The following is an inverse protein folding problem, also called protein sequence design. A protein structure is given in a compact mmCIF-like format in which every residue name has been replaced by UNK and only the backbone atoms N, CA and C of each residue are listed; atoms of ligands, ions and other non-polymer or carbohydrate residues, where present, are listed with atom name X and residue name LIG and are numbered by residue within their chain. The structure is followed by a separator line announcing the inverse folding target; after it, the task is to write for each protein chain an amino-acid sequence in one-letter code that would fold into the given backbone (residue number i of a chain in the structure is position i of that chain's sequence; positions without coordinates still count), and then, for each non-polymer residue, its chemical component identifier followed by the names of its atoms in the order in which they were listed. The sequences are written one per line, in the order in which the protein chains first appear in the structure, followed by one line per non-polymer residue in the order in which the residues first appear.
data_IF_760842890496
#
_entry.id   IF_760842890496
#
_cell.length_a   1.000
_cell.length_b   1.000
_cell.length_c   1.000
_cell.angle_alpha   90.00
_cell.angle_beta   90.00
_cell.angle_gamma   90.00
#
_symmetry.space_group_name_H-M   'P 1'
#
loop_
_entity.id
_entity.type
_entity.pdbx_description
1 polymer ?
#
# COMPACT_ATOMS: atom_id res chain seq x y z
N UNK A 1 10.45 13.02 15.90
CA UNK A 1 11.39 12.17 15.00
C UNK A 1 10.44 11.67 13.96
N UNK A 2 10.87 11.57 12.81
CA UNK A 2 10.11 10.60 12.26
C UNK A 2 10.79 9.16 11.43
N UNK A 3 10.06 8.13 11.03
CA UNK A 3 10.36 7.11 10.50
C UNK A 3 11.05 7.44 8.84
N UNK A 4 10.51 7.99 8.22
CA UNK A 4 11.12 8.74 6.96
C UNK A 4 10.13 9.55 6.53
N UNK A 5 10.68 10.01 5.37
CA UNK A 5 10.19 11.38 5.05
C UNK A 5 10.48 11.48 3.24
N UNK A 6 9.21 10.99 2.77
CA UNK A 6 9.61 11.28 1.27
C UNK A 6 9.67 12.67 0.63
N UNK A 7 10.75 13.08 -0.19
CA UNK A 7 10.83 14.20 -0.36
C UNK A 7 10.61 14.98 -2.00
N UNK A 8 10.38 16.04 -2.50
CA UNK A 8 10.57 16.64 -3.56
C UNK A 8 9.21 15.93 -4.37
N UNK A 9 8.39 15.01 -4.26
CA UNK A 9 7.24 14.24 -4.88
C UNK A 9 6.04 15.16 -5.48
N UNK A 10 5.91 14.77 -6.45
CA UNK A 10 4.72 14.73 -6.85
C UNK A 10 3.27 14.19 -6.73
N UNK A 11 2.35 14.74 -5.75
CA UNK A 11 1.52 14.38 -4.44
C UNK A 11 0.32 14.49 -5.24
N UNK A 12 -0.48 12.92 -5.77
CA UNK A 12 -1.60 12.57 -6.02
C UNK A 12 -2.35 12.28 -4.57
N UNK A 13 -2.82 12.82 -4.10
CA UNK A 13 -3.56 12.02 -3.01
C UNK A 13 -4.81 11.43 -2.98
N UNK A 14 -5.90 11.32 -4.31
CA UNK A 14 -6.85 10.56 -4.62
C UNK A 14 -8.16 11.55 -4.07
N UNK A 15 -7.72 12.52 -4.12
CA UNK A 15 -9.24 13.60 -3.36
C UNK A 15 -9.91 13.67 -5.75
N UNK A 16 -8.89 13.58 -6.43
CA UNK A 16 -9.35 13.79 -7.79
C UNK A 16 -8.77 15.37 -8.47
N UNK A 17 -8.19 16.22 -7.20
CA UNK A 17 -7.50 17.28 -7.13
C UNK A 17 -6.08 17.12 -8.47
N UNK A 18 -5.68 18.45 -8.52
CA UNK A 18 -4.28 18.46 -9.51
C UNK A 18 -3.09 17.78 -8.36
N UNK A 19 -2.35 17.61 -9.19
CA UNK A 19 -1.08 16.95 -8.67
C UNK A 19 -0.61 18.57 -7.86
N UNK A 20 0.17 18.49 -6.59
CA UNK A 20 0.74 19.42 -5.99
C UNK A 20 2.60 18.83 -5.56
N UNK A 21 3.35 19.69 -5.71
CA UNK A 21 4.52 19.76 -5.11
C UNK A 21 5.06 19.28 -3.32
N UNK A 22 5.46 18.50 -3.20
CA UNK A 22 6.18 18.50 -1.30
C UNK A 22 6.67 17.31 -1.15
N UNK A 23 6.66 17.40 0.35
CA UNK A 23 7.15 16.18 0.93
C UNK A 23 5.99 15.52 1.78
N UNK A 24 6.46 14.09 2.40
CA UNK A 24 5.32 13.42 3.18
C UNK A 24 6.32 12.88 4.30
N UNK A 25 5.62 12.90 5.26
CA UNK A 25 6.46 12.30 6.60
C UNK A 25 5.46 11.27 6.60
N UNK A 26 6.26 10.10 7.44
CA UNK A 26 5.20 9.10 8.23
C UNK A 26 6.08 8.73 9.62
N UNK A 27 5.16 8.33 10.54
CA UNK A 27 5.61 7.68 11.85
C UNK A 27 4.45 6.85 12.19
N UNK A 28 5.25 5.90 13.07
CA UNK A 28 4.15 4.89 13.47
C UNK A 28 3.02 4.21 12.83
N UNK A 29 3.91 3.99 11.36
CA UNK A 29 2.78 3.35 10.06
C UNK A 29 1.85 4.65 9.79
N UNK A 30 1.75 5.87 10.27
CA UNK A 30 0.63 6.75 10.12
C UNK A 30 1.25 7.64 9.18
N UNK A 31 0.81 8.40 7.87
CA UNK A 31 0.92 9.65 7.40
C UNK A 31 0.66 10.75 8.34
N UNK A 32 1.92 11.62 8.69
CA UNK A 32 1.79 12.61 10.03
C UNK A 32 1.97 14.25 8.96
N UNK A 33 2.22 14.29 7.88
CA UNK A 33 2.64 15.31 7.45
C UNK A 33 2.37 15.16 6.00
N UNK A 34 1.96 16.19 5.26
CA UNK A 34 1.90 16.04 3.81
C UNK A 34 2.17 17.30 3.40
N UNK A 35 2.31 17.92 1.75
CA UNK A 35 3.12 18.74 1.47
C UNK A 35 4.08 19.77 2.19
N UNK A 36 4.32 20.75 0.98
CA UNK A 36 5.48 21.99 1.96
C UNK A 36 7.00 21.10 2.08
N UNK A 37 7.89 21.87 2.56
CA UNK A 37 9.10 21.32 2.94
C UNK A 37 9.07 20.92 4.33
N UNK A 38 9.24 19.79 4.33
CA UNK A 38 9.26 19.22 5.68
C UNK A 38 10.85 19.09 6.01
N UNK A 39 11.36 20.02 7.24
CA UNK A 39 12.50 20.17 7.83
C UNK A 39 12.63 19.72 9.29
N UNK A 40 12.62 18.46 9.68
CA UNK A 40 12.38 17.69 10.56
C UNK A 40 13.39 16.09 10.85
N UNK A 41 13.47 16.01 11.84
CA UNK A 41 14.55 14.80 12.22
C UNK A 41 13.73 13.65 12.13
N UNK A 42 14.50 12.95 10.90
CA UNK A 42 14.02 11.58 10.45
C UNK A 42 14.99 10.32 10.29
N UNK A 43 14.27 9.34 10.94
CA UNK A 43 15.11 7.65 10.61
C UNK A 43 15.89 7.76 8.79
N UNK A 44 14.84 7.93 8.13
CA UNK A 44 15.58 7.60 6.78
C UNK A 44 14.48 9.07 5.90
N UNK A 45 15.87 9.41 4.70
CA UNK A 45 14.88 10.10 3.93
C UNK A 45 14.54 9.27 2.41
N UNK A 46 13.44 9.15 1.47
CA UNK A 46 12.96 9.05 0.26
C UNK A 46 13.60 10.02 -0.43
N UNK A 47 13.97 9.94 -1.34
CA UNK A 47 14.11 10.85 -2.49
C UNK A 47 13.01 10.92 -3.67
N UNK A 48 12.07 11.26 -4.12
CA UNK A 48 11.16 10.91 -4.85
C UNK A 48 11.53 12.74 -6.11
N UNK A 49 12.00 12.87 -6.37
CA UNK A 49 11.76 14.28 -7.39
C UNK A 49 11.87 13.30 -8.94
N UNK A 50 11.00 14.04 -9.30
CA UNK A 50 10.18 13.22 -11.01
C UNK A 50 9.53 12.23 -10.72
N UNK A 51 9.25 11.86 -9.42
CA UNK A 51 8.29 10.70 -9.44
C UNK A 51 6.89 11.51 -8.71
N UNK A 52 5.82 10.60 -8.90
CA UNK A 52 4.36 10.22 -8.71
C UNK A 52 4.52 9.78 -7.06
N UNK A 53 3.75 10.31 -6.36
CA UNK A 53 3.42 9.80 -4.74
C UNK A 53 2.23 9.83 -4.60
N UNK A 54 1.85 8.43 -4.79
CA UNK A 54 0.31 8.49 -4.57
C UNK A 54 -0.09 7.62 -3.25
N UNK A 55 -1.42 7.30 -2.88
CA UNK A 55 -2.22 6.07 -2.26
C UNK A 55 -1.27 4.95 -3.18
N UNK A 56 -1.44 3.68 -2.34
CA UNK A 56 -1.40 2.78 -3.10
C UNK A 56 -2.68 1.98 -3.32
N UNK A 57 -3.32 1.50 -4.58
CA UNK A 57 -4.20 1.10 -5.56
C UNK A 57 -5.30 -0.01 -4.66
N UNK A 58 -6.20 -0.12 -4.29
CA UNK A 58 -7.18 -0.89 -4.09
C UNK A 58 -7.27 -1.62 -5.05
N UNK A 59 -7.29 -2.62 -4.97
CA UNK A 59 -7.86 -4.10 -5.90
C UNK A 59 -8.90 -4.60 -5.19
N UNK A 60 -9.91 -4.17 -5.88
CA UNK A 60 -11.23 -4.53 -5.43
C UNK A 60 -11.92 -6.00 -6.20
N UNK A 61 -11.01 -6.82 -6.67
CA UNK A 61 -10.98 -7.68 -7.86
C UNK A 61 -10.14 -8.78 -7.82
N UNK A 62 -10.01 -9.60 -6.58
CA UNK A 62 -9.36 -10.45 -6.51
C UNK A 62 -9.36 -11.72 -6.32
N UNK A 63 -8.70 -12.70 -6.58
CA UNK A 63 -8.48 -14.03 -6.46
C UNK A 63 -7.67 -14.81 -5.31
N UNK A 64 -7.00 -14.17 -4.28
CA UNK A 64 -5.59 -14.37 -3.79
C UNK A 64 -6.47 -15.28 -2.74
N UNK A 65 -7.80 -15.59 -2.32
CA UNK A 65 -8.04 -16.75 -1.51
C UNK A 65 -7.02 -17.93 -1.01
N UNK A 66 -6.70 -18.16 -2.32
CA UNK A 66 -5.61 -19.64 -1.74
C UNK A 66 -4.40 -18.84 -1.69
N UNK A 67 -3.40 -18.10 -2.42
CA UNK A 67 -2.55 -17.40 -2.75
C UNK A 67 -1.88 -17.15 -1.38
N UNK A 68 -2.89 -16.59 -0.66
CA UNK A 68 -2.46 -15.85 0.73
C UNK A 68 -2.15 -16.77 1.75
N UNK A 69 -1.88 -17.73 1.28
CA UNK A 69 -1.48 -19.04 2.27
C UNK A 69 0.24 -19.34 1.96
N UNK A 70 0.73 -19.25 0.90
CA UNK A 70 1.51 -19.74 0.50
C UNK A 70 3.21 -18.47 -0.04
N UNK A 71 2.20 -17.50 -0.33
CA UNK A 71 2.62 -16.45 -1.03
C UNK A 71 2.87 -15.13 -0.09
N UNK A 72 4.25 -15.12 0.44
CA UNK A 72 4.17 -13.25 1.21
C UNK A 72 4.29 -12.34 1.04
N UNK A 73 4.42 -12.26 -0.40
CA UNK A 73 4.92 -10.75 -0.92
C UNK A 73 3.49 -10.08 -1.65
N UNK A 74 2.57 -11.22 -2.16
CA UNK A 74 1.04 -10.87 -2.91
C UNK A 74 1.55 -10.32 -4.17
N UNK A 75 2.44 -11.02 -4.52
CA UNK A 75 2.55 -10.88 -6.18
C UNK A 75 1.79 -11.02 -7.31
N UNK A 76 1.35 -10.51 -8.06
CA UNK A 76 2.28 -8.94 -8.66
C UNK A 76 1.79 -7.89 -8.21
N UNK A 77 0.06 -7.79 -7.19
CA UNK A 77 -0.59 -6.96 -7.12
C UNK A 77 0.56 -5.84 -6.27
N UNK A 78 1.24 -6.87 -5.14
CA UNK A 78 1.99 -5.84 -4.11
C UNK A 78 3.23 -4.82 -5.60
N UNK A 79 3.75 -5.47 -6.21
CA UNK A 79 4.86 -4.97 -7.79
C UNK A 79 3.82 -3.94 -8.53
N UNK A 80 2.89 -4.42 -8.48
CA UNK A 80 1.84 -3.31 -9.35
C UNK A 80 1.69 -1.92 -8.42
N UNK A 81 2.15 -1.77 -7.30
CA UNK A 81 1.56 -0.94 -6.30
C UNK A 81 0.03 -0.72 -5.57
N UNK A 82 0.09 -2.30 -5.25
CA UNK A 82 -1.59 -2.54 -4.58
C UNK A 82 -1.40 -2.54 -2.91
N UNK A 83 -1.48 -1.47 -2.45
CA UNK A 83 -1.56 -1.57 -0.32
C UNK A 83 -2.61 -2.62 -0.34
N UNK A 84 -4.15 -3.06 -0.92
CA UNK A 84 -5.30 -3.51 -0.58
C UNK A 84 -5.56 -3.93 -1.39
N UNK A 85 -6.11 -5.40 -1.54
CA UNK A 85 -6.64 -6.64 -1.84
C UNK A 85 -8.26 -6.49 -1.25
N UNK A 86 -8.85 -6.74 -2.06
CA UNK A 86 -10.02 -7.61 -1.87
C UNK A 86 -11.02 -9.36 -2.18
N UNK A 87 -11.02 -10.21 -1.42
CA UNK A 87 -10.90 -11.84 -1.91
C UNK A 87 -12.01 -12.38 -1.59
N UNK A 88 -12.43 -13.45 -2.39
CA UNK A 88 -13.85 -14.01 -2.01
C UNK A 88 -14.83 -13.33 -3.24
N UNK A 89 -14.37 -13.03 -4.33
CA UNK A 89 -14.92 -12.84 -5.77
C UNK A 89 -15.53 -13.77 -6.01
N UNK A 90 -16.81 -13.50 -6.93
CA UNK A 90 -16.99 -14.44 -7.74
C UNK A 90 -17.79 -15.68 -7.32
N UNK A 91 -18.18 -15.86 -6.44
CA UNK A 91 -18.56 -17.08 -5.19
C UNK A 91 -17.38 -17.83 -5.12
N UNK A 92 -16.15 -17.21 -5.32
CA UNK A 92 -15.18 -18.35 -5.57
C UNK A 92 -14.57 -18.04 -3.84
N UNK A 93 -14.46 -18.93 -2.77
CA UNK A 93 -13.52 -18.40 -1.66
C UNK A 93 -13.61 -20.16 -1.32
N UNK A 94 -12.36 -20.11 -0.32
CA UNK A 94 -11.79 -21.06 0.20
C UNK A 94 -12.33 -21.29 1.98
N UNK A 95 -13.23 -20.26 2.28
CA UNK A 95 -13.65 -20.43 3.38
C UNK A 95 -15.08 -20.26 3.34
N UNK A 96 -15.78 -20.46 4.46
CA UNK A 96 -15.40 -21.82 5.58
C UNK A 96 -15.30 -23.52 5.05
N UNK A 97 -14.32 -23.46 5.69
CA UNK A 97 -14.43 -24.97 5.15
C UNK A 97 -14.78 -25.63 6.63
N UNK A 98 -15.04 -27.00 6.42
CA UNK A 98 -15.52 -27.81 7.78
C UNK A 98 -14.27 -27.80 8.36
N UNK A 99 -14.52 -28.04 10.23
CA UNK A 99 -13.09 -28.33 11.02
C UNK A 99 -13.16 -29.72 10.39
N UNK A 100 -11.49 -30.25 10.81
CA UNK A 100 -11.64 -31.56 10.25
C UNK A 100 -11.27 -31.73 8.66
N UNK A 101 -11.65 -30.79 7.41
CA UNK A 101 -11.93 -31.10 5.96
C UNK A 101 -10.50 -30.22 5.13
N UNK A 102 -9.11 -29.62 5.90
CA UNK A 102 -8.07 -29.74 5.63
C UNK A 102 -7.38 -30.70 5.15
N UNK A 103 -6.63 -30.94 4.10
CA UNK A 103 -6.15 -31.75 3.80
C UNK A 103 -4.30 -31.66 4.03
N UNK A 104 -3.64 -31.64 4.64
CA UNK A 104 -2.15 -31.44 4.51
C UNK A 104 -1.27 -31.67 3.07
N UNK A 105 -1.07 -31.33 2.37
CA UNK A 105 -0.40 -30.85 0.83
C UNK A 105 1.17 -31.00 0.88
#
# INVERSE_FOLDING_TARGET
MHDYVIKGASILDGSGAEAFSGDVAVRDGLIVEVGGRINARTRATIDADGALLTPAWVDIHTHYDGQVTWDGTMDPSASHGVGTIVMGNCGVGFAPVRPNGYREL
#
